data_IF_095703013803
#
_entry.id   IF_095703013803
#
_cell.length_a   1.000
_cell.length_b   1.000
_cell.length_c   1.000
_cell.angle_alpha   90.00
_cell.angle_beta   90.00
_cell.angle_gamma   90.00
#
_symmetry.space_group_name_H-M   'P 1'
#
loop_
_entity.id
_entity.type
_entity.pdbx_description
1 polymer ?
#
# COMPACT_ATOMS: atom_id res chain seq x y z
N UNK A 1 -6.54 -4.98 31.13
CA UNK A 1 -6.89 -3.72 31.00
C UNK A 1 -7.64 -4.10 29.49
N UNK A 2 -8.67 -3.09 29.54
CA UNK A 2 -9.91 -3.26 28.59
C UNK A 2 -9.64 -2.89 27.25
N UNK A 3 -9.81 -4.59 26.51
CA UNK A 3 -9.38 -4.34 24.98
C UNK A 3 -10.85 -3.18 24.95
N UNK A 4 -10.00 -2.24 24.24
CA UNK A 4 -10.78 -1.24 23.18
C UNK A 4 -11.36 -1.93 21.83
N UNK A 5 -12.81 -1.92 22.31
CA UNK A 5 -13.57 -1.90 21.15
C UNK A 5 -13.91 -1.01 19.98
N UNK A 6 -12.57 -1.09 19.24
CA UNK A 6 -12.65 -0.21 18.14
C UNK A 6 -13.59 -0.72 16.86
N UNK A 7 -14.70 0.07 17.13
CA UNK A 7 -15.64 0.53 16.29
C UNK A 7 -15.05 0.33 14.86
N UNK A 8 -15.38 -1.03 14.39
CA UNK A 8 -15.01 -0.90 12.43
C UNK A 8 -16.11 -0.08 11.88
N UNK A 9 -15.25 0.73 11.00
CA UNK A 9 -15.94 1.84 10.01
C UNK A 9 -15.30 1.02 8.60
N UNK A 10 -16.21 1.41 7.88
CA UNK A 10 -16.25 1.36 6.46
C UNK A 10 -15.36 2.69 6.02
N UNK A 11 -14.39 2.58 5.69
CA UNK A 11 -13.92 3.67 4.96
C UNK A 11 -14.29 3.65 3.36
N UNK A 12 -14.72 4.47 2.71
CA UNK A 12 -14.65 4.76 0.94
C UNK A 12 -14.33 6.03 0.73
N UNK A 13 -13.19 6.12 -0.19
CA UNK A 13 -12.90 7.25 -0.95
C UNK A 13 -12.93 7.25 -2.25
N UNK A 14 -13.76 6.42 -2.86
CA UNK A 14 -14.04 6.07 -3.74
C UNK A 14 -14.15 7.52 -4.54
N UNK A 15 -15.01 8.60 -4.34
CA UNK A 15 -14.91 9.56 -4.74
C UNK A 15 -14.09 10.82 -5.22
N UNK A 16 -13.51 10.58 -3.66
CA UNK A 16 -11.93 11.22 -3.43
C UNK A 16 -10.86 11.05 -4.41
N UNK A 17 -10.71 10.04 -4.60
CA UNK A 17 -9.86 9.86 -5.40
C UNK A 17 -9.67 9.17 -6.98
N UNK A 18 -11.22 9.43 -7.58
CA UNK A 18 -11.58 9.97 -9.00
C UNK A 18 -10.82 10.14 -9.58
N UNK A 19 -10.60 11.64 -9.14
CA UNK A 19 -9.86 12.90 -9.96
C UNK A 19 -8.33 12.62 -9.54
N UNK A 20 -7.82 11.54 -9.55
CA UNK A 20 -6.65 12.01 -9.14
C UNK A 20 -5.43 11.14 -10.19
N UNK A 21 -4.59 11.42 -10.46
CA UNK A 21 -2.81 10.20 -11.53
C UNK A 21 -3.07 9.15 -10.98
N UNK A 22 -3.63 8.22 -9.75
CA UNK A 22 -3.59 7.09 -9.51
C UNK A 22 -4.68 6.52 -10.07
N UNK A 23 -5.89 7.15 -10.45
CA UNK A 23 -6.96 6.61 -11.15
C UNK A 23 -7.01 6.56 -12.76
N UNK A 24 -6.33 7.44 -13.73
CA UNK A 24 -6.06 7.32 -14.92
C UNK A 24 -4.83 6.99 -15.15
N UNK A 25 -4.05 6.43 -14.07
CA UNK A 25 -2.65 6.06 -14.56
C UNK A 25 -3.08 4.19 -15.17
N UNK A 26 -2.61 4.09 -16.69
CA UNK A 26 -1.87 2.89 -16.58
C UNK A 26 -1.01 2.20 -15.78
N UNK A 27 -0.36 2.56 -15.61
CA UNK A 27 0.75 2.07 -14.27
C UNK A 27 0.60 0.98 -13.26
N UNK A 28 -1.27 1.02 -12.82
CA UNK A 28 -2.12 0.92 -11.75
C UNK A 28 -2.56 0.26 -11.97
N UNK A 29 -3.02 -1.35 -12.52
CA UNK A 29 -3.84 -2.25 -12.56
C UNK A 29 -4.91 -2.38 -10.98
N UNK A 30 -6.12 -2.67 -11.86
CA UNK A 30 -7.24 -2.28 -10.08
C UNK A 30 -7.11 -3.60 -9.53
N UNK A 31 -7.67 -3.37 -8.25
CA UNK A 31 -7.17 -4.51 -7.56
C UNK A 31 -8.46 -4.56 -6.33
N UNK A 32 -8.87 -5.82 -6.56
CA UNK A 32 -9.87 -6.38 -4.74
C UNK A 32 -9.36 -7.71 -4.88
N UNK A 33 -9.87 -7.50 -2.87
CA UNK A 33 -9.56 -8.66 -2.23
C UNK A 33 -10.31 -8.21 -1.07
N UNK A 34 -10.63 -9.39 -0.13
CA UNK A 34 -11.73 -9.49 0.87
C UNK A 34 -12.62 -8.21 0.86
N UNK A 35 -13.40 -7.38 -0.07
CA UNK A 35 -13.84 -6.23 0.16
C UNK A 35 -12.88 -4.86 0.24
N UNK A 36 -12.13 -5.33 0.12
CA UNK A 36 -10.48 -3.76 -0.09
C UNK A 36 -10.60 -3.80 -1.62
N UNK A 37 -10.74 -2.16 -1.68
CA UNK A 37 -10.90 -1.77 -3.19
C UNK A 37 -9.66 -0.48 -3.25
N UNK A 38 -8.82 -1.04 -4.41
CA UNK A 38 -7.80 -0.12 -4.35
C UNK A 38 -7.18 -0.84 -6.17
N UNK A 39 -6.14 0.33 -6.09
CA UNK A 39 -4.98 -0.45 -7.68
C UNK A 39 -3.38 -0.79 -7.30
N UNK A 40 -3.07 -1.46 -7.72
CA UNK A 40 -1.80 -2.28 -8.00
C UNK A 40 -1.01 -1.97 -8.90
N UNK A 41 0.33 -1.84 -8.88
CA UNK A 41 1.37 -1.57 -9.54
C UNK A 41 2.53 -2.72 -9.38
N UNK A 42 2.89 -3.26 -9.97
CA UNK A 42 4.08 -3.81 -10.15
C UNK A 42 5.54 -3.40 -10.52
N UNK A 43 6.23 -3.17 -9.88
CA UNK A 43 7.78 -2.64 -10.19
C UNK A 43 9.02 -3.80 -10.12
N UNK A 44 9.43 -4.32 -11.29
CA UNK A 44 10.33 -4.63 -11.25
C UNK A 44 11.92 -4.46 -10.96
N UNK A 45 12.61 -4.90 -10.37
CA UNK A 45 14.01 -4.24 -9.78
C UNK A 45 14.77 -5.60 -10.97
N UNK A 46 15.67 -5.27 -11.50
CA UNK A 46 16.96 -5.87 -12.16
C UNK A 46 18.07 -5.48 -11.87
N UNK A 47 19.25 -6.40 -11.44
CA UNK A 47 20.46 -6.11 -10.73
C UNK A 47 21.34 -6.90 -11.75
N UNK A 48 21.99 -6.00 -12.54
CA UNK A 48 22.80 -6.45 -13.77
C UNK A 48 24.66 -6.51 -13.93
N UNK A 49 25.55 -6.97 -13.81
CA UNK A 49 26.53 -6.79 -14.48
C UNK A 49 26.98 -6.87 -15.99
N UNK A 50 28.31 -7.11 -16.28
CA UNK A 50 28.93 -6.80 -17.09
C UNK A 50 28.77 -8.48 -17.97
N UNK A 51 28.99 -9.25 -16.93
CA UNK A 51 28.79 -10.79 -17.12
C UNK A 51 26.92 -11.07 -17.37
N UNK A 52 26.00 -10.45 -16.98
CA UNK A 52 24.39 -10.30 -17.21
C UNK A 52 23.66 -9.83 -16.04
N UNK A 53 22.44 -10.72 -15.61
CA UNK A 53 21.12 -10.20 -14.66
C UNK A 53 22.20 -11.43 -13.42
N UNK A 54 22.18 -10.73 -12.31
CA UNK A 54 22.57 -11.19 -11.45
C UNK A 54 21.11 -11.57 -10.38
N UNK A 55 20.74 -10.38 -10.22
CA UNK A 55 18.72 -11.01 -9.59
C UNK A 55 17.64 -10.01 -10.09
N UNK A 56 16.61 -10.33 -9.79
CA UNK A 56 15.48 -9.93 -10.49
C UNK A 56 14.56 -9.82 -9.06
N UNK A 57 13.81 -8.82 -8.46
CA UNK A 57 12.87 -8.65 -7.52
C UNK A 57 11.86 -8.12 -7.79
N UNK A 58 10.69 -8.34 -7.59
CA UNK A 58 9.13 -7.79 -7.77
C UNK A 58 8.85 -6.80 -6.50
N UNK A 59 8.65 -5.77 -6.81
CA UNK A 59 7.71 -4.97 -5.60
C UNK A 59 6.81 -4.58 -6.00
N UNK A 60 5.46 -5.09 -5.02
CA UNK A 60 3.63 -4.90 -5.47
C UNK A 60 3.55 -3.77 -4.55
N UNK A 61 3.50 -2.27 -5.12
CA UNK A 61 2.66 -1.33 -4.19
C UNK A 61 0.86 -1.65 -4.49
N UNK A 62 0.50 -1.42 -3.20
CA UNK A 62 -1.50 -1.69 -3.18
C UNK A 62 -1.81 -0.39 -2.29
N UNK A 63 -2.53 0.31 -3.14
CA UNK A 63 -3.41 1.47 -3.10
C UNK A 63 -4.44 0.94 -2.34
N UNK A 64 -4.89 1.20 -1.28
CA UNK A 64 -6.17 1.04 -0.87
C UNK A 64 -7.09 2.15 -0.64
N UNK A 65 -8.48 1.95 -0.98
CA UNK A 65 -9.04 3.72 -0.55
C UNK A 65 -10.68 3.40 -0.33
N UNK A 66 -10.92 1.74 -0.52
CA UNK A 66 -12.39 1.02 0.36
C UNK A 66 -11.73 -0.11 1.11
N UNK A 67 -12.10 -0.39 2.11
CA UNK A 67 -11.67 -1.55 3.40
C UNK A 67 -12.40 -1.22 4.74
N UNK A 68 -12.46 -2.37 5.51
CA UNK A 68 -13.29 -1.87 6.65
C UNK A 68 -11.69 -1.78 7.90
N UNK A 69 -11.88 -0.51 8.59
CA UNK A 69 -11.00 0.05 9.65
C UNK A 69 -11.84 -0.43 11.23
N UNK A 70 -10.61 -1.35 11.58
CA UNK A 70 -9.14 -1.50 11.48
C UNK A 70 -8.67 -2.83 11.41
N UNK A 71 -10.31 -3.82 11.07
CA UNK A 71 -10.07 -5.44 10.76
C UNK A 71 -9.20 -5.42 9.54
N UNK A 72 -9.12 -5.08 8.19
CA UNK A 72 -8.59 -5.12 7.12
C UNK A 72 -7.36 -4.59 7.53
N UNK A 73 -6.42 -3.47 8.31
CA UNK A 73 -5.49 -3.42 8.24
C UNK A 73 -4.70 -4.90 9.09
N UNK A 74 -5.41 -5.06 10.37
CA UNK A 74 -5.22 -6.00 11.40
C UNK A 74 -4.98 -7.32 10.41
N UNK A 75 -6.12 -7.76 9.61
CA UNK A 75 -5.77 -8.89 8.34
C UNK A 75 -4.66 -9.29 7.71
N UNK A 76 -4.19 -7.75 6.94
CA UNK A 76 -3.20 -7.44 6.13
C UNK A 76 -1.80 -7.59 7.00
N UNK A 77 -1.29 -6.89 8.32
CA UNK A 77 -0.62 -7.03 9.03
C UNK A 77 -0.32 -8.36 9.42
N UNK A 78 -1.60 -9.43 10.28
CA UNK A 78 -1.36 -10.68 10.65
C UNK A 78 -1.35 -11.95 10.11
N UNK A 79 -2.41 -11.88 8.81
CA UNK A 79 -2.50 -13.04 8.22
C UNK A 79 -1.77 -12.79 6.78
N UNK A 80 -1.21 -11.92 5.86
CA UNK A 80 -1.23 -11.78 4.59
C UNK A 80 0.61 -12.26 4.60
N UNK A 81 0.51 -13.49 3.18
CA UNK A 81 1.66 -14.22 3.59
C UNK A 81 2.35 -14.06 1.98
N UNK A 82 2.10 -12.73 1.50
CA UNK A 82 3.38 -11.83 0.23
C UNK A 82 3.00 -12.82 -0.84
N UNK A 83 3.42 -12.55 -2.26
CA UNK A 83 3.26 -12.87 -3.20
C UNK A 83 4.89 -14.02 -3.26
N UNK A 84 4.85 -14.81 -4.46
CA UNK A 84 5.94 -15.61 -4.85
C UNK A 84 7.21 -14.55 -5.87
N UNK A 85 8.03 -14.53 -5.63
CA UNK A 85 9.17 -13.81 -6.36
C UNK A 85 8.94 -12.35 -5.57
N UNK A 86 8.52 -12.34 -4.79
CA UNK A 86 8.46 -10.52 -4.23
C UNK A 86 8.98 -10.46 -3.19
N UNK A 87 10.08 -9.51 -3.62
CA UNK A 87 10.80 -8.79 -2.59
C UNK A 87 10.16 -7.65 -1.24
N UNK A 88 9.39 -6.86 -1.89
CA UNK A 88 8.66 -6.40 -1.20
C UNK A 88 7.09 -5.97 -1.58
N UNK A 89 5.64 -6.22 -0.71
CA UNK A 89 4.73 -5.77 -1.01
C UNK A 89 4.54 -4.75 0.31
N UNK A 90 3.73 -3.59 -0.39
CA UNK A 90 3.29 -2.43 0.45
C UNK A 90 1.98 -2.20 0.16
N UNK A 91 1.41 -2.35 1.41
CA UNK A 91 -0.26 -1.63 1.55
C UNK A 91 -0.23 -0.09 2.12
N UNK A 92 -0.85 0.43 0.92
CA UNK A 92 -0.91 1.94 1.57
C UNK A 92 -2.38 2.46 1.74
N UNK A 93 -2.70 2.35 3.07
CA UNK A 93 -4.29 2.59 2.92
C UNK A 93 -4.38 4.10 2.98
N UNK A 94 -5.11 4.36 2.19
CA UNK A 94 -5.86 5.77 2.22
C UNK A 94 -6.62 6.30 3.23
N UNK A 95 -6.55 6.98 3.95
CA UNK A 95 -7.52 7.17 5.49
C UNK A 95 -7.66 8.74 5.56
N UNK A 96 -9.31 9.21 5.71
CA UNK A 96 -9.42 11.26 5.95
C UNK A 96 -8.79 11.30 7.50
N UNK A 97 -8.65 10.98 8.41
CA UNK A 97 -8.32 11.44 9.28
C UNK A 97 -7.43 11.01 10.27
N UNK A 98 -6.38 9.51 10.35
CA UNK A 98 -5.76 8.81 10.83
C UNK A 98 -4.65 9.42 10.56
N UNK A 99 -3.29 9.98 11.53
CA UNK A 99 -2.42 9.94 11.35
C UNK A 99 -1.74 9.32 10.57
N UNK A 100 -0.42 9.27 10.00
CA UNK A 100 0.11 8.30 9.13
C UNK A 100 1.07 7.67 9.92
N UNK A 101 0.99 6.15 9.53
CA UNK A 101 1.01 5.35 10.77
C UNK A 101 2.16 4.17 9.48
N UNK A 102 3.17 3.81 10.07
CA UNK A 102 4.11 3.00 8.81
C UNK A 102 4.52 1.50 10.23
N UNK A 103 4.40 0.48 9.75
CA UNK A 103 5.13 -0.50 9.67
C UNK A 103 5.73 -1.38 9.30
N UNK A 104 6.66 -1.81 9.43
CA UNK A 104 7.56 -3.54 8.20
C UNK A 104 7.91 -4.44 8.83
N UNK A 105 7.52 -5.40 8.21
CA UNK A 105 8.12 -6.60 8.82
C UNK A 105 8.59 -8.01 8.10
N UNK A 106 9.43 -8.65 8.16
CA UNK A 106 9.57 -9.60 7.51
C UNK A 106 9.02 -10.78 7.85
N UNK A 107 8.33 -11.25 6.34
CA UNK A 107 7.58 -13.13 5.80
C UNK A 107 8.66 -14.06 5.74
N UNK A 108 8.44 -15.11 6.71
CA UNK A 108 9.07 -16.32 6.87
C UNK A 108 10.70 -15.84 7.38
N UNK A 109 10.86 -14.72 8.46
CA UNK A 109 12.17 -14.47 8.81
C UNK A 109 13.12 -13.88 8.05
N UNK A 110 11.99 -12.87 6.76
CA UNK A 110 12.85 -12.74 5.18
C UNK A 110 12.87 -13.19 4.10
N UNK A 111 12.37 -14.61 4.22
CA UNK A 111 12.66 -15.55 2.83
C UNK A 111 11.55 -15.42 2.01
N UNK A 112 10.71 -14.68 2.16
CA UNK A 112 9.41 -14.16 1.40
C UNK A 112 9.20 -12.95 0.97
N UNK A 113 10.46 -11.86 1.23
CA UNK A 113 10.34 -10.47 1.47
C UNK A 113 9.97 -9.81 1.99
N UNK A 114 9.36 -8.56 2.56
CA UNK A 114 8.85 -8.24 3.42
C UNK A 114 7.24 -7.25 2.85
N UNK A 115 6.73 -7.17 4.21
CA UNK A 115 5.34 -6.19 4.04
C UNK A 115 4.84 -5.35 4.68
N UNK A 116 4.85 -4.16 3.93
CA UNK A 116 4.76 -3.01 4.40
C UNK A 116 3.64 -2.52 4.61
N UNK A 117 2.73 -2.02 5.78
CA UNK A 117 1.32 -1.87 5.91
C UNK A 117 1.52 -0.67 6.10
N UNK A 118 1.06 0.37 5.94
CA UNK A 118 0.95 2.00 5.57
C UNK A 118 -0.67 2.59 5.95
N UNK A 119 -0.56 3.29 6.85
CA UNK A 119 -1.66 4.50 6.90
C UNK A 119 -1.26 5.64 6.50
N UNK A 120 -1.67 5.90 5.28
CA UNK A 120 -1.65 7.27 4.68
C UNK A 120 -2.94 8.35 4.66
N UNK A 121 -2.85 9.61 5.30
CA UNK A 121 -3.73 10.50 6.08
C UNK A 121 -4.12 11.37 4.26
N UNK A 122 -5.11 11.30 3.89
CA UNK A 122 -6.15 11.48 2.31
C UNK A 122 -7.24 12.65 2.42
N UNK A 123 -7.36 13.84 1.88
CA UNK A 123 -6.06 14.09 1.31
C UNK A 123 -4.51 14.63 2.18
N UNK A 124 -3.40 14.12 0.91
CA UNK A 124 -2.25 14.36 1.50
C UNK A 124 -2.19 16.16 1.34
N UNK A 125 -1.47 16.70 3.06
CA UNK A 125 -1.21 17.98 3.11
C UNK A 125 -0.32 18.67 2.60
N UNK A 126 0.30 17.64 2.94
CA UNK A 126 2.07 17.87 2.85
C UNK A 126 3.38 18.43 3.70
N UNK A 127 2.51 18.39 4.92
CA UNK A 127 3.22 18.98 6.42
C UNK A 127 4.32 18.29 6.57
N UNK A 128 4.66 16.64 6.30
CA UNK A 128 6.08 16.04 5.98
C UNK A 128 5.58 15.01 5.28
N UNK A 129 6.97 14.99 4.73
CA UNK A 129 7.32 13.67 3.34
C UNK A 129 7.36 12.59 3.85
N UNK A 130 7.05 11.45 3.92
CA UNK A 130 6.99 10.45 4.75
C UNK A 130 8.07 9.72 3.18
N UNK A 131 9.47 9.41 3.66
CA UNK A 131 9.99 8.60 2.30
C UNK A 131 9.20 7.18 2.16
N UNK A 132 8.81 6.51 2.91
CA UNK A 132 7.94 5.26 2.09
C UNK A 132 6.76 5.42 1.63
N UNK A 133 6.88 6.91 1.46
CA UNK A 133 5.52 6.70 0.61
C UNK A 133 5.52 8.30 -0.78
N UNK A 134 7.05 8.89 -0.68
CA UNK A 134 7.00 9.70 -1.22
C UNK A 134 7.15 9.21 -2.67
N UNK A 135 7.59 8.44 -3.24
CA UNK A 135 7.49 7.96 -4.74
C UNK A 135 5.84 7.73 -4.73
N UNK A 136 4.76 7.62 -4.05
CA UNK A 136 3.44 7.35 -4.34
C UNK A 136 2.73 8.80 -4.49
N UNK A 137 3.35 9.76 -3.43
CA UNK A 137 2.91 11.20 -3.29
C UNK A 137 2.29 11.90 -4.78
N UNK A 138 2.81 11.82 -5.66
CA UNK A 138 2.19 11.94 -7.17
C UNK A 138 1.05 11.81 -7.97
N UNK A 139 1.03 10.58 -7.43
CA UNK A 139 -0.47 10.09 -7.67
C UNK A 139 -1.58 10.32 -7.31
N UNK A 140 -1.58 10.67 -5.55
CA UNK A 140 -2.13 11.18 -5.20
C UNK A 140 -3.24 12.29 -5.02
N UNK A 141 -2.45 13.53 -6.50
CA UNK A 141 -3.09 14.68 -6.84
C UNK A 141 -4.00 14.89 -7.38
N UNK A 142 -4.67 15.91 -7.24
CA UNK A 142 -5.87 15.61 -8.16
C UNK A 142 -5.60 16.31 -9.34
N UNK A 143 -5.85 16.20 -10.64
CA UNK A 143 -5.48 16.63 -11.95
C UNK A 143 -6.85 17.01 -12.21
N UNK A 144 -6.81 18.93 -12.23
CA UNK A 144 -7.74 19.66 -12.53
C UNK A 144 -7.44 19.89 -14.04
#
# INVERSE_FOLDING_TARGET
MASDFSQTIEIDLSKNIQGTLLFSSPEFDPWEFDEMVGKRRTLVFVQKTLLGEISRFNCHDIIVWKYQYPNHIEFVSRKWRGMTNTFLTRFVFLHPTSEFYYKRKGLWWGLRGYLEVIICPYPWRGDVVREEVADLLPWFKVVV
#
